data_IF_918086114389
#
_entry.id   IF_918086114389
#
_cell.length_a   1.000
_cell.length_b   1.000
_cell.length_c   1.000
_cell.angle_alpha   90.00
_cell.angle_beta   90.00
_cell.angle_gamma   90.00
#
_symmetry.space_group_name_H-M   'P 1'
#
loop_
_entity.id
_entity.type
_entity.pdbx_description
1 polymer ?
#
# COMPACT_ATOMS: atom_id res chain seq x y z
N UNK A 1 19.08 -1.30 -14.93
CA UNK A 1 17.97 -2.05 -14.00
C UNK A 1 16.64 -2.08 -14.46
N UNK A 2 16.34 -1.92 -16.17
CA UNK A 2 14.94 -1.51 -16.23
C UNK A 2 13.61 -1.23 -15.97
N UNK A 3 13.80 -0.37 -14.79
CA UNK A 3 12.67 0.08 -13.95
C UNK A 3 12.20 1.48 -14.20
N UNK A 4 11.68 2.46 -14.83
CA UNK A 4 11.16 3.22 -15.38
C UNK A 4 10.73 4.30 -13.91
N UNK A 5 10.94 5.46 -14.06
CA UNK A 5 10.85 6.40 -12.87
C UNK A 5 8.95 6.67 -12.78
N UNK A 6 8.08 5.99 -14.11
CA UNK A 6 6.68 6.02 -14.08
C UNK A 6 5.89 5.06 -13.13
N UNK A 7 6.62 3.96 -12.64
CA UNK A 7 6.04 2.52 -12.13
C UNK A 7 6.34 2.75 -10.38
N UNK A 8 6.96 3.76 -9.73
CA UNK A 8 7.32 3.98 -8.46
C UNK A 8 5.65 4.50 -7.98
N UNK A 9 5.18 3.87 -6.52
CA UNK A 9 4.42 4.34 -5.87
C UNK A 9 4.83 6.06 -5.43
N UNK A 10 3.74 6.77 -5.50
CA UNK A 10 4.20 8.03 -4.73
C UNK A 10 3.11 8.90 -3.81
N UNK A 11 2.81 9.50 -3.40
CA UNK A 11 2.27 9.84 -1.68
C UNK A 11 2.39 11.47 -2.23
N UNK A 12 2.12 12.08 -3.16
CA UNK A 12 1.99 13.67 -3.43
C UNK A 12 0.59 13.82 -4.22
N UNK A 13 -0.39 13.18 -5.03
CA UNK A 13 -1.58 13.52 -5.17
C UNK A 13 -2.41 14.79 -3.95
N UNK A 14 -2.86 15.67 -4.58
CA UNK A 14 -3.74 16.58 -3.93
C UNK A 14 -4.91 16.31 -3.98
N UNK A 15 -5.54 15.36 -4.71
CA UNK A 15 -6.69 15.28 -5.29
C UNK A 15 -7.13 13.98 -4.47
N UNK A 16 -8.93 13.76 -4.00
CA UNK A 16 -9.44 12.67 -3.88
C UNK A 16 -10.60 12.22 -4.65
N UNK A 17 -9.94 12.01 -6.03
CA UNK A 17 -11.16 11.25 -7.35
C UNK A 17 -10.52 10.20 -7.61
N UNK A 18 -11.55 9.43 -8.78
CA UNK A 18 -11.06 8.23 -9.29
C UNK A 18 -9.56 8.19 -9.83
N UNK A 19 -8.86 9.25 -10.53
CA UNK A 19 -7.59 9.16 -10.41
C UNK A 19 -6.41 8.79 -9.77
N UNK A 20 -7.31 8.44 -8.33
CA UNK A 20 -5.80 8.50 -6.84
C UNK A 20 -6.72 7.25 -6.40
N UNK A 21 -8.13 7.01 -6.49
CA UNK A 21 -8.38 5.86 -5.75
C UNK A 21 -7.93 5.09 -6.10
N UNK A 22 -7.04 4.09 -4.88
CA UNK A 22 -6.92 2.87 -4.73
C UNK A 22 -7.43 1.66 -3.93
N UNK A 23 -7.63 0.41 -4.71
CA UNK A 23 -9.02 -0.32 -4.94
C UNK A 23 -7.80 -1.59 -4.09
N UNK A 24 -8.78 -1.90 -2.62
CA UNK A 24 -7.85 -3.14 -1.73
C UNK A 24 -8.77 -4.04 -2.16
N UNK A 25 -7.79 -5.20 -2.61
CA UNK A 25 -9.10 -6.44 -2.76
C UNK A 25 -8.23 -7.01 -1.63
N UNK A 26 -9.26 -8.15 -0.65
CA UNK A 26 -9.15 -9.27 -0.40
C UNK A 26 -8.57 -10.00 -0.84
N UNK A 27 -7.54 -11.32 -0.67
CA UNK A 27 -7.24 -12.68 -1.13
C UNK A 27 -8.01 -13.34 -0.26
N UNK A 28 -8.71 -14.67 -0.62
CA UNK A 28 -9.45 -15.01 0.00
C UNK A 28 -10.69 -15.13 -0.03
N UNK A 29 -11.49 -15.14 1.22
CA UNK A 29 -13.29 -14.77 0.78
C UNK A 29 -13.06 -13.59 0.83
N UNK A 30 -14.30 -13.48 -0.39
CA UNK A 30 -14.43 -12.01 -0.78
C UNK A 30 -15.60 -11.89 0.11
N UNK A 31 -16.61 -12.44 0.71
CA UNK A 31 -17.75 -12.23 0.98
C UNK A 31 -17.39 -11.67 2.89
N UNK A 32 -16.56 -11.42 3.09
CA UNK A 32 -16.21 -11.22 4.57
C UNK A 32 -15.47 -9.47 4.36
N UNK A 33 -15.82 -8.87 5.65
CA UNK A 33 -15.05 -7.70 5.60
C UNK A 33 -13.29 -7.78 5.60
N UNK A 34 -13.06 -6.72 5.70
CA UNK A 34 -11.21 -6.89 4.84
C UNK A 34 -11.13 -6.68 7.41
N UNK A 35 -10.19 -7.37 8.00
CA UNK A 35 -9.58 -7.74 8.94
C UNK A 35 -8.57 -7.32 9.03
N UNK A 36 -7.51 -6.50 10.12
CA UNK A 36 -6.74 -6.56 10.54
C UNK A 36 -5.93 -7.96 10.39
N UNK A 37 -4.35 -8.29 9.69
CA UNK A 37 -4.07 -9.50 9.69
C UNK A 37 -4.26 -9.86 8.10
N UNK A 38 -5.45 -9.60 7.32
CA UNK A 38 -6.14 -10.46 6.11
C UNK A 38 -4.69 -10.03 5.26
N UNK A 39 -4.35 -10.52 3.94
CA UNK A 39 -3.65 -10.54 3.35
C UNK A 39 -4.36 -9.85 1.96
N UNK A 40 -4.30 -8.95 1.58
CA UNK A 40 -4.53 -7.87 0.30
C UNK A 40 -3.67 -7.60 -0.51
N UNK A 41 -4.13 -7.13 -2.24
CA UNK A 41 -3.56 -6.76 -3.08
C UNK A 41 -4.78 -5.16 -3.45
N UNK A 42 -3.43 -4.10 -3.16
CA UNK A 42 -3.75 -3.07 -3.61
C UNK A 42 -3.60 -2.67 -5.14
N UNK A 43 -4.44 -2.30 -5.65
CA UNK A 43 -5.22 -1.76 -7.45
C UNK A 43 -4.81 -0.36 -7.54
N UNK A 44 -4.04 -0.01 -8.58
CA UNK A 44 -3.97 1.46 -8.83
C UNK A 44 -5.46 1.20 -9.60
N UNK A 45 -5.99 2.82 -10.01
CA UNK A 45 -7.19 3.37 -10.78
C UNK A 45 -6.73 2.44 -12.17
N UNK A 46 -5.69 2.26 -12.77
CA UNK A 46 -5.21 1.57 -14.39
C UNK A 46 -5.39 -0.14 -13.87
N UNK A 47 -5.88 -0.64 -12.82
CA UNK A 47 -5.83 -2.09 -12.69
C UNK A 47 -4.36 -2.63 -12.31
N UNK A 48 -3.30 -2.16 -12.36
CA UNK A 48 -2.19 -2.60 -11.87
C UNK A 48 -2.01 -2.89 -10.25
N UNK A 49 -1.54 -3.71 -9.88
CA UNK A 49 -1.03 -4.37 -8.66
C UNK A 49 -0.13 -3.61 -8.16
N UNK A 50 0.03 -3.10 -7.11
CA UNK A 50 1.48 -2.67 -6.18
C UNK A 50 1.81 -3.32 -6.01
N UNK A 51 3.56 -3.85 -6.03
CA UNK A 51 4.12 -4.85 -5.46
C UNK A 51 5.24 -4.04 -4.49
N UNK A 52 5.54 -4.85 -3.61
CA UNK A 52 6.79 -4.70 -2.57
C UNK A 52 7.55 -5.59 -2.43
N UNK A 53 9.19 -5.14 -2.72
CA UNK A 53 10.02 -6.11 -3.39
C UNK A 53 11.21 -5.26 -2.48
N UNK A 54 12.19 -5.80 -1.53
CA UNK A 54 13.16 -4.97 -0.39
C UNK A 54 12.19 -3.41 -0.54
N UNK A 55 13.27 -2.31 -0.65
CA UNK A 55 12.41 -1.54 0.11
C UNK A 55 11.51 -0.86 -1.41
N UNK A 56 11.45 -1.34 -2.55
CA UNK A 56 11.16 -0.86 -3.85
C UNK A 56 9.52 -1.10 -3.15
N UNK A 57 8.55 -0.01 -3.92
CA UNK A 57 7.02 -0.01 -3.54
C UNK A 57 6.71 0.20 -5.28
N UNK A 58 5.97 -0.13 -6.04
CA UNK A 58 6.07 0.09 -7.61
C UNK A 58 4.65 -0.59 -7.87
N UNK A 59 4.16 -0.13 -8.91
CA UNK A 59 3.21 -0.98 -9.50
C UNK A 59 3.42 -1.17 -10.98
N UNK A 60 3.44 -2.61 -11.42
CA UNK A 60 3.73 -2.85 -12.93
C UNK A 60 2.74 -4.18 -13.43
N UNK A 61 2.43 -4.33 -14.37
CA UNK A 61 2.03 -5.37 -15.01
C UNK A 61 2.87 -6.61 -14.50
N UNK A 62 3.29 -6.93 -14.31
CA UNK A 62 4.01 -8.78 -14.66
C UNK A 62 3.49 -9.01 -12.73
N UNK A 63 2.97 -10.34 -13.15
CA UNK A 63 2.79 -11.01 -11.99
C UNK A 63 1.90 -10.72 -11.09
N UNK A 64 0.32 -9.96 -11.55
CA UNK A 64 -0.56 -9.28 -10.74
C UNK A 64 -0.65 -10.20 -8.95
N UNK A 65 -0.30 -11.85 -9.27
CA UNK A 65 -1.06 -12.43 -8.25
C UNK A 65 -0.05 -13.02 -7.55
N UNK A 66 1.25 -12.51 -7.72
CA UNK A 66 2.73 -12.85 -7.15
C UNK A 66 2.97 -12.31 -5.60
N UNK A 67 3.80 -13.24 -5.04
CA UNK A 67 4.14 -12.94 -3.62
C UNK A 67 4.35 -11.79 -3.45
N UNK A 68 4.65 -10.79 -4.19
CA UNK A 68 5.38 -9.96 -4.00
C UNK A 68 3.80 -8.77 -3.92
N UNK A 69 2.76 -8.62 -4.40
CA UNK A 69 1.49 -8.01 -4.72
C UNK A 69 0.93 -8.28 -3.25
N UNK A 70 1.18 -9.36 -2.46
CA UNK A 70 0.80 -9.59 -0.92
C UNK A 70 1.01 -8.97 -0.25
N UNK A 71 0.42 -7.70 0.20
CA UNK A 71 0.10 -6.96 1.35
C UNK A 71 -0.02 -7.43 2.52
N UNK A 72 -0.28 -7.43 4.20
CA UNK A 72 -1.15 -7.69 5.30
C UNK A 72 -1.38 -6.20 5.35
N UNK A 73 -2.80 -6.52 5.53
CA UNK A 73 -3.46 -4.91 6.44
C UNK A 73 -3.23 -5.39 8.06
N UNK A 74 -2.39 -4.05 8.44
CA UNK A 74 -2.32 -4.15 10.09
C UNK A 74 -3.06 -2.95 10.86
N UNK A 75 -4.47 -3.08 11.61
CA UNK A 75 -4.86 -2.25 12.53
C UNK A 75 -4.10 -2.17 13.64
N UNK A 76 -3.88 -1.39 14.65
CA UNK A 76 -2.90 -1.26 15.97
C UNK A 76 -4.00 -2.30 16.76
N UNK A 77 -5.52 -1.65 16.73
CA UNK A 77 -6.64 -2.59 17.67
C UNK A 77 -7.50 -3.38 16.92
N UNK A 78 -6.74 -3.75 15.86
CA UNK A 78 -7.32 -4.66 15.64
C UNK A 78 -8.59 -4.78 15.01
N UNK A 79 -9.25 -6.19 14.39
CA UNK A 79 -10.61 -6.02 14.09
C UNK A 79 -10.67 -5.92 12.74
N UNK A 80 -11.72 -5.09 12.73
CA UNK A 80 -12.66 -5.49 10.63
C UNK A 80 -11.87 -3.52 10.62
N UNK A 81 -11.68 -3.48 9.14
CA UNK A 81 -11.30 -2.16 8.95
C UNK A 81 -12.55 -1.68 8.26
N UNK A 82 -11.97 0.45 8.36
CA UNK A 82 -13.52 0.89 7.97
C UNK A 82 -12.30 2.23 7.58
N UNK A 83 -13.15 3.27 6.36
CA UNK A 83 -12.89 4.75 6.41
C UNK A 83 -12.59 4.88 7.37
N UNK A 84 -11.66 5.89 7.75
CA UNK A 84 -11.41 6.80 9.07
C UNK A 84 -10.55 5.91 9.52
N UNK A 85 -9.82 4.98 9.98
CA UNK A 85 -9.11 3.81 10.45
C UNK A 85 -7.82 4.23 10.06
N UNK A 86 -7.04 3.91 10.96
CA UNK A 86 -5.38 3.96 11.14
C UNK A 86 -5.05 3.04 10.76
N UNK A 87 -4.08 2.44 9.46
CA UNK A 87 -3.46 1.03 8.91
C UNK A 87 -2.45 1.45 9.01
N UNK A 88 -1.54 -0.38 9.08
CA UNK A 88 -0.02 0.13 8.52
C UNK A 88 -0.21 -1.27 7.48
N UNK A 89 0.43 -1.07 6.50
CA UNK A 89 0.76 -1.96 5.35
C UNK A 89 1.85 -2.44 5.24
N UNK A 90 2.10 -3.96 5.21
CA UNK A 90 2.78 -4.76 5.45
C UNK A 90 3.08 -5.65 4.09
N UNK A 91 4.48 -5.48 3.50
CA UNK A 91 5.11 -6.27 2.66
C UNK A 91 5.36 -7.76 3.09
N UNK A 92 5.58 -8.35 1.99
CA UNK A 92 5.48 -10.08 2.34
C UNK A 92 6.84 -10.28 3.39
N UNK A 93 8.09 -9.25 3.24
CA UNK A 93 9.27 -9.73 3.40
C UNK A 93 9.02 -9.05 4.74
N UNK A 94 7.94 -8.74 5.14
CA UNK A 94 7.88 -7.94 6.77
C UNK A 94 8.26 -6.98 7.20
N UNK A 95 8.53 -5.83 6.00
CA UNK A 95 8.96 -4.04 6.01
C UNK A 95 7.23 -4.02 5.69
N UNK A 96 7.20 -2.66 6.36
CA UNK A 96 5.85 -1.37 6.83
C UNK A 96 6.23 -0.68 5.07
N UNK A 97 4.90 -0.17 4.83
CA UNK A 97 5.37 1.01 3.44
C UNK A 97 5.31 1.96 4.55
N UNK A 98 5.93 3.16 4.11
CA UNK A 98 6.43 4.55 4.49
C UNK A 98 6.58 5.72 3.21
N UNK A 99 6.09 6.44 3.96
CA UNK A 99 5.47 7.89 3.05
C UNK A 99 6.67 9.03 3.69
N UNK A 100 7.96 9.51 2.93
CA UNK A 100 8.84 10.69 3.30
C UNK A 100 7.64 11.63 3.41
N UNK A 101 7.90 12.99 4.36
CA UNK A 101 6.85 14.37 4.36
C UNK A 101 7.70 14.88 3.30
N UNK A 102 6.31 15.32 2.56
CA UNK A 102 6.62 16.33 1.12
C UNK A 102 7.44 17.30 0.82
N UNK A 103 7.41 18.12 2.42
CA UNK A 103 8.44 19.28 2.81
C UNK A 103 9.52 18.83 2.78
N UNK A 104 10.16 17.67 2.89
CA UNK A 104 11.47 17.24 3.01
C UNK A 104 11.76 16.67 2.01
N UNK A 105 11.05 15.76 1.00
CA UNK A 105 11.07 15.09 -0.19
C UNK A 105 9.75 15.35 -1.13
N UNK A 106 10.20 16.36 -2.15
CA UNK A 106 9.06 16.69 -2.65
C UNK A 106 8.69 15.46 -3.84
N UNK A 107 9.25 14.27 -4.20
CA UNK A 107 8.89 13.49 -4.86
C UNK A 107 8.08 12.44 -4.15
N UNK A 108 7.96 12.52 -2.92
CA UNK A 108 6.58 11.72 -2.15
C UNK A 108 6.73 10.43 -2.27
N UNK A 109 7.90 9.96 -2.93
CA UNK A 109 7.98 8.51 -3.07
C UNK A 109 7.64 7.62 -1.65
N UNK A 110 6.59 6.46 -2.39
CA UNK A 110 6.28 5.51 -1.04
C UNK A 110 7.59 4.33 -0.44
N UNK A 111 8.29 4.04 0.37
CA UNK A 111 8.70 2.64 0.22
C UNK A 111 8.92 2.00 1.23
N UNK A 112 8.98 0.86 1.54
CA UNK A 112 9.39 -0.12 2.56
C UNK A 112 10.55 -0.65 3.03
N UNK A 113 11.09 0.11 4.11
CA UNK A 113 12.11 0.26 4.26
C UNK A 113 12.34 -0.02 5.74
N UNK A 114 11.35 0.07 6.63
CA UNK A 114 10.94 -0.44 7.97
C UNK A 114 10.13 -1.91 8.42
N UNK A 115 11.21 -2.31 9.59
CA UNK A 115 9.87 -3.55 10.19
C UNK A 115 9.03 -2.87 11.42
N UNK A 116 9.88 -2.32 12.12
CA UNK A 116 8.57 -1.44 12.54
C UNK A 116 7.02 -0.56 12.56
N UNK A 117 6.21 -0.38 13.70
CA UNK A 117 5.20 0.29 13.33
C UNK A 117 5.62 1.73 14.07
N UNK A 118 5.78 2.60 12.62
CA UNK A 118 6.50 4.06 13.35
C UNK A 118 5.64 5.00 12.63
N UNK A 119 5.47 6.01 12.89
CA UNK A 119 4.78 7.11 12.48
C UNK A 119 4.21 7.74 11.02
N UNK A 120 5.82 7.44 9.85
CA UNK A 120 5.87 7.07 8.73
C UNK A 120 5.12 6.25 7.87
N UNK A 121 4.63 5.20 9.06
CA UNK A 121 4.37 4.12 8.52
C UNK A 121 2.51 4.08 8.46
N UNK A 122 2.05 4.81 9.17
CA UNK A 122 0.57 5.14 9.47
C UNK A 122 -0.35 5.88 8.05
N UNK A 123 -1.19 5.20 7.57
CA UNK A 123 -1.97 5.60 6.71
C UNK A 123 -3.51 5.67 7.32
N UNK A 124 -4.24 6.54 6.70
CA UNK A 124 -5.40 6.62 6.84
C UNK A 124 -6.52 6.42 5.60
N UNK A 125 -7.58 5.17 5.96
CA UNK A 125 -8.74 4.23 4.47
C UNK A 125 -9.60 6.11 4.80
N UNK A 126 -9.36 6.59 3.53
CA UNK A 126 -10.70 7.36 3.40
C UNK A 126 -11.34 7.14 2.17
N UNK A 127 -13.07 7.66 2.11
CA UNK A 127 -14.26 7.41 0.63
C UNK A 127 -13.94 8.56 0.48
#
# INVERSE_FOLDING_TARGET
DGTTKLEWVKARGTKKDKEHELTIEKVGDKETPIKSGDTVMIVMPNGVHMDVLGSAVRARHYDPRGQWQKITIVKQDGGDVFAGDKIFLKGHQGEYLDSNPLERWPDGEVKARWRDEGEWQVMTIEK
#
